data_IF_428372708907
#
_entry.id   IF_428372708907
#
_cell.length_a   1.000
_cell.length_b   1.000
_cell.length_c   1.000
_cell.angle_alpha   90.00
_cell.angle_beta   90.00
_cell.angle_gamma   90.00
#
_symmetry.space_group_name_H-M   'P 1'
#
loop_
_entity.id
_entity.type
_entity.pdbx_description
1 polymer ?
#
# COMPACT_ATOMS: atom_id res chain seq x y z
N UNK A 1 7.68 27.82 -6.61
CA UNK A 1 7.29 26.92 -7.02
C UNK A 1 8.15 25.31 -6.94
N UNK A 2 8.63 25.23 -6.44
CA UNK A 2 9.53 23.95 -5.90
C UNK A 2 9.03 23.19 -5.13
N UNK A 3 8.00 23.20 -3.96
CA UNK A 3 7.48 23.07 -3.06
C UNK A 3 6.66 22.16 -4.04
N UNK A 4 5.79 22.45 -4.84
CA UNK A 4 4.55 21.29 -5.43
C UNK A 4 5.17 20.02 -6.03
N UNK A 5 6.62 19.95 -6.12
CA UNK A 5 6.96 19.19 -7.10
C UNK A 5 7.43 17.85 -6.13
N UNK A 6 7.70 18.20 -4.67
CA UNK A 6 8.23 17.23 -3.76
C UNK A 6 7.03 16.70 -3.00
N UNK A 7 6.62 17.77 -2.65
CA UNK A 7 4.88 16.65 -2.37
C UNK A 7 3.92 15.76 -3.19
N UNK A 8 4.32 16.40 -4.24
CA UNK A 8 3.89 15.00 -6.03
C UNK A 8 4.69 13.75 -5.73
N UNK A 9 5.96 13.91 -5.25
CA UNK A 9 6.93 12.60 -5.20
C UNK A 9 6.76 12.22 -3.90
N UNK A 10 6.50 12.86 -2.53
CA UNK A 10 6.68 12.31 -1.42
C UNK A 10 5.05 11.42 -1.36
N UNK A 11 3.82 11.71 -1.74
CA UNK A 11 2.68 11.29 -2.01
C UNK A 11 2.72 9.71 -3.25
N UNK A 12 3.82 9.90 -4.37
CA UNK A 12 3.83 8.52 -5.18
C UNK A 12 4.59 7.58 -4.33
N UNK A 13 5.53 7.88 -3.11
CA UNK A 13 6.63 7.61 -1.86
C UNK A 13 5.30 6.83 -1.08
N UNK A 14 4.44 7.60 -0.85
CA UNK A 14 3.58 6.74 0.52
C UNK A 14 2.62 5.64 -0.20
N UNK A 15 1.68 5.71 -1.98
CA UNK A 15 1.42 5.47 -2.52
C UNK A 15 2.01 3.59 -2.41
N UNK A 16 3.32 3.85 -3.00
CA UNK A 16 4.15 2.27 -3.22
C UNK A 16 4.69 1.94 -1.48
N UNK A 17 4.88 2.81 -0.64
CA UNK A 17 4.54 2.20 0.39
C UNK A 17 3.55 1.25 0.76
N UNK A 18 2.54 2.41 0.97
CA UNK A 18 0.89 1.52 0.99
C UNK A 18 0.77 0.06 0.84
N UNK A 19 1.54 -0.02 -0.83
CA UNK A 19 1.04 -1.25 -1.60
C UNK A 19 2.59 -2.36 -1.27
N UNK A 20 3.39 -1.98 -0.62
CA UNK A 20 4.02 -2.91 -0.60
C UNK A 20 4.43 -3.15 1.43
N UNK A 21 3.63 -2.31 1.82
CA UNK A 21 3.27 -3.28 3.31
C UNK A 21 2.09 -3.90 2.97
N UNK A 22 1.17 -3.18 2.23
CA UNK A 22 0.02 -4.98 1.82
C UNK A 22 0.28 -5.91 1.33
N UNK A 23 1.50 -5.77 0.31
CA UNK A 23 1.96 -7.01 -0.15
C UNK A 23 2.66 -8.07 1.21
N UNK A 24 3.59 -7.03 1.84
CA UNK A 24 4.15 -7.70 3.03
C UNK A 24 3.62 -8.23 4.45
N UNK A 25 2.30 -7.78 5.10
CA UNK A 25 1.48 -8.06 5.78
C UNK A 25 0.45 -9.34 4.70
N UNK A 26 0.03 -8.94 4.04
CA UNK A 26 -0.45 -10.49 3.18
C UNK A 26 0.38 -11.76 3.20
N UNK A 27 1.41 -11.77 2.31
CA UNK A 27 2.91 -12.79 2.40
C UNK A 27 3.33 -12.97 4.32
N UNK A 28 3.09 -11.99 5.30
CA UNK A 28 3.13 -12.63 6.49
C UNK A 28 2.25 -13.29 7.10
N UNK A 29 1.18 -12.67 7.01
CA UNK A 29 -0.33 -13.48 7.38
C UNK A 29 -0.68 -15.06 6.69
N UNK A 30 -0.12 -15.15 5.51
CA UNK A 30 0.20 -16.74 4.66
C UNK A 30 1.11 -17.80 5.74
N UNK A 31 2.37 -16.71 5.97
CA UNK A 31 3.35 -17.79 6.66
C UNK A 31 3.45 -17.89 7.59
N UNK A 32 2.58 -17.33 8.82
CA UNK A 32 1.88 -17.65 10.13
C UNK A 32 0.63 -18.15 10.27
N UNK A 33 -0.01 -18.76 8.98
CA UNK A 33 -1.31 -19.64 8.92
C UNK A 33 -2.61 -18.63 9.52
N UNK A 34 -2.63 -17.08 9.41
CA UNK A 34 -3.20 -16.28 10.17
C UNK A 34 -3.99 -16.07 9.00
N UNK A 35 -5.82 -16.34 8.89
CA UNK A 35 -6.41 -15.77 7.77
C UNK A 35 -6.84 -14.25 7.81
N UNK A 36 -7.29 -13.92 8.90
CA UNK A 36 -8.12 -12.29 9.31
C UNK A 36 -6.72 -11.56 9.25
N UNK A 37 -5.32 -11.76 9.05
CA UNK A 37 -4.11 -10.83 9.09
C UNK A 37 -3.92 -10.71 7.43
N UNK A 38 -3.54 -11.96 6.92
CA UNK A 38 -3.68 -12.25 5.75
C UNK A 38 -4.90 -11.05 4.43
N UNK A 39 -6.00 -11.32 5.15
CA UNK A 39 -7.41 -10.48 4.48
C UNK A 39 -6.96 -9.08 4.87
N UNK A 40 -6.40 -9.15 6.20
CA UNK A 40 -6.25 -7.14 6.15
C UNK A 40 -5.12 -6.43 5.38
N UNK A 41 -4.15 -7.57 5.10
CA UNK A 41 -3.31 -7.00 3.99
C UNK A 41 -3.58 -6.84 2.29
N UNK A 42 -4.10 -7.78 2.15
CA UNK A 42 -4.88 -7.62 0.65
C UNK A 42 -5.91 -6.86 1.07
N UNK A 43 -6.07 -6.23 1.84
CA UNK A 43 -7.71 -4.71 1.68
C UNK A 43 -6.90 -3.28 1.92
N UNK A 44 -5.37 -3.38 2.33
CA UNK A 44 -4.34 -2.37 2.21
C UNK A 44 -3.84 -2.51 1.03
N UNK A 45 -3.78 -3.43 0.20
CA UNK A 45 -2.82 -3.64 -0.97
C UNK A 45 -3.93 -2.98 -2.27
N UNK A 46 -5.52 -3.57 -2.11
CA UNK A 46 -6.25 -3.07 -2.97
C UNK A 46 -6.65 -1.28 -2.62
N UNK A 47 -6.67 -1.11 -1.87
CA UNK A 47 -6.73 0.57 -0.95
C UNK A 47 -5.80 1.39 -2.07
N UNK A 48 -4.37 0.75 -2.05
CA UNK A 48 -3.25 0.86 -2.33
C UNK A 48 -2.98 1.05 -4.15
N UNK A 49 -3.88 -0.18 -4.65
CA UNK A 49 -4.00 0.16 -6.19
C UNK A 49 -4.82 1.51 -6.82
N UNK A 50 -6.35 1.18 -5.54
CA UNK A 50 -7.29 1.60 -6.13
C UNK A 50 -6.70 3.27 -5.97
N UNK A 51 -6.26 3.91 -4.98
CA UNK A 51 -5.83 5.14 -4.80
C UNK A 51 -5.16 5.75 -6.09
N UNK A 52 -4.42 4.25 -6.60
CA UNK A 52 -3.29 5.18 -7.46
C UNK A 52 -4.40 4.95 -8.81
N UNK A 53 -5.38 4.19 -9.18
CA UNK A 53 -6.24 4.45 -10.43
C UNK A 53 -7.52 5.63 -10.20
N UNK A 54 -7.93 5.99 -9.35
CA UNK A 54 -8.89 7.20 -8.84
C UNK A 54 -8.13 8.04 -9.18
N UNK A 55 -6.73 8.32 -9.48
CA UNK A 55 -6.06 9.71 -10.01
C UNK A 55 -6.09 9.81 -11.24
#
# INVERSE_FOLDING_TARGET
MRQRRILKNRRRIGELVTIAAGVGVSVLGLAVNVPPVSFGGLCILGLGIFSIFWR
#
